data_IF_754897314105
#
_entry.id   IF_754897314105
#
_cell.length_a   1.000
_cell.length_b   1.000
_cell.length_c   1.000
_cell.angle_alpha   90.00
_cell.angle_beta   90.00
_cell.angle_gamma   90.00
#
_symmetry.space_group_name_H-M   'P 1'
#
loop_
_entity.id
_entity.type
_entity.pdbx_description
1 polymer ?
#
# COMPACT_ATOMS: atom_id res chain seq x y z
N UNK A 1 -4.64 -2.41 -0.46
CA UNK A 1 -5.06 -2.21 -2.26
C UNK A 1 -5.62 -3.28 -2.60
N UNK A 2 -6.61 -2.87 -3.18
CA UNK A 2 -6.99 -4.25 -3.93
C UNK A 2 -6.13 -4.85 -4.70
N UNK A 3 -5.62 -5.87 -5.73
CA UNK A 3 -5.29 -6.58 -6.28
C UNK A 3 -5.23 -6.14 -7.69
N UNK A 4 -6.33 -5.60 -8.69
CA UNK A 4 -6.78 -4.42 -9.56
C UNK A 4 -5.86 -3.19 -9.30
N UNK A 5 -6.33 -2.70 -8.58
CA UNK A 5 -5.10 -1.39 -7.79
C UNK A 5 -3.85 -1.45 -8.31
N UNK A 6 -3.16 -2.65 -7.39
CA UNK A 6 -2.00 -2.70 -7.59
C UNK A 6 -1.44 -3.04 -9.35
N UNK A 7 -1.71 -3.93 -9.63
CA UNK A 7 -1.74 -4.17 -11.09
C UNK A 7 -1.58 -3.10 -11.85
N UNK A 8 -2.53 -2.13 -12.19
CA UNK A 8 -2.98 -0.85 -12.27
C UNK A 8 -1.66 -0.27 -12.47
N UNK A 9 -1.19 0.01 -11.09
CA UNK A 9 -0.20 1.12 -10.71
C UNK A 9 1.31 0.54 -11.02
N UNK A 10 1.52 -0.78 -11.63
CA UNK A 10 2.55 -1.34 -11.68
C UNK A 10 2.84 -1.30 -12.81
N UNK A 11 1.55 -1.69 -14.27
CA UNK A 11 1.66 -0.83 -15.23
C UNK A 11 1.76 -0.01 -15.66
N UNK A 12 1.19 1.30 -15.38
CA UNK A 12 1.48 2.42 -15.12
C UNK A 12 3.32 2.75 -15.40
N UNK A 13 3.90 2.32 -14.16
CA UNK A 13 5.54 2.09 -14.19
C UNK A 13 6.16 1.85 -15.21
N UNK A 14 5.73 0.51 -15.25
CA UNK A 14 6.21 -0.28 -16.52
C UNK A 14 5.96 0.49 -17.72
N UNK A 15 4.74 1.52 -18.35
CA UNK A 15 4.58 2.21 -19.42
C UNK A 15 5.99 3.14 -19.39
N UNK A 16 5.93 4.09 -18.30
CA UNK A 16 7.01 4.95 -18.24
C UNK A 16 7.99 4.73 -18.06
N UNK A 17 8.34 3.32 -17.88
CA UNK A 17 9.94 3.30 -18.24
C UNK A 17 10.75 2.19 -19.25
N UNK A 18 9.55 1.62 -19.76
CA UNK A 18 9.76 0.85 -21.19
C UNK A 18 9.21 1.56 -22.22
N UNK A 19 8.60 2.89 -21.89
CA UNK A 19 7.66 3.14 -23.22
C UNK A 19 7.10 2.55 -24.00
N UNK A 20 6.79 2.66 -25.40
CA UNK A 20 6.06 1.76 -26.49
C UNK A 20 6.90 0.62 -26.96
N UNK A 21 8.29 0.38 -26.17
CA UNK A 21 8.86 -0.63 -26.79
C UNK A 21 8.34 -2.03 -26.65
N UNK A 22 7.45 -2.06 -25.26
CA UNK A 22 6.34 -3.77 -25.55
C UNK A 22 4.74 -3.08 -25.62
N UNK A 23 3.66 -3.94 -26.05
CA UNK A 23 2.75 -4.17 -26.48
C UNK A 23 1.78 -3.72 -24.97
N UNK A 24 0.92 -2.65 -24.93
CA UNK A 24 -0.11 -2.95 -23.85
C UNK A 24 -0.13 -3.90 -23.10
N UNK A 25 -0.91 -4.84 -23.70
CA UNK A 25 -0.97 -6.91 -23.29
C UNK A 25 0.52 -6.99 -22.71
N UNK A 26 1.43 -7.27 -23.43
CA UNK A 26 2.19 -8.01 -22.75
C UNK A 26 2.65 -6.92 -21.53
N UNK A 27 2.88 -5.52 -21.17
CA UNK A 27 2.98 -4.57 -20.23
C UNK A 27 1.87 -5.44 -18.83
N UNK A 28 0.67 -5.25 -19.31
CA UNK A 28 -0.38 -5.20 -18.16
C UNK A 28 -0.10 -7.09 -17.81
N UNK A 29 -0.34 -8.17 -19.21
CA UNK A 29 0.40 -9.39 -17.75
C UNK A 29 2.00 -9.50 -17.39
N UNK A 30 2.61 -9.09 -17.50
CA UNK A 30 3.77 -8.46 -16.52
C UNK A 30 3.73 -7.78 -15.55
N UNK A 31 2.87 -6.67 -15.45
CA UNK A 31 2.24 -6.11 -13.93
C UNK A 31 1.38 -7.36 -13.24
N UNK A 32 0.72 -8.26 -14.17
CA UNK A 32 -0.30 -9.04 -13.10
C UNK A 32 0.71 -10.09 -12.76
N UNK A 33 1.73 -10.89 -13.23
CA UNK A 33 2.57 -11.74 -13.14
C UNK A 33 3.71 -11.22 -11.44
N UNK A 34 4.20 -9.92 -11.93
CA UNK A 34 4.83 -8.96 -10.64
C UNK A 34 4.05 -8.80 -9.41
N UNK A 35 2.49 -8.54 -9.61
CA UNK A 35 2.16 -8.38 -8.18
C UNK A 35 1.65 -9.71 -7.70
N UNK A 36 1.04 -10.92 -8.56
CA UNK A 36 0.80 -12.19 -7.98
C UNK A 36 2.40 -12.68 -7.83
N UNK A 37 3.86 -12.54 -8.15
CA UNK A 37 4.84 -13.24 -7.09
C UNK A 37 5.21 -12.23 -5.94
N UNK A 38 4.66 -10.99 -5.79
CA UNK A 38 5.29 -10.86 -4.66
C UNK A 38 3.76 -10.47 -3.26
N UNK A 39 2.83 -10.98 -3.87
CA UNK A 39 1.26 -11.36 -3.30
C UNK A 39 1.99 -12.68 -2.46
N UNK A 40 2.55 -11.85 -1.39
CA UNK A 40 3.00 -12.39 0.22
C UNK A 40 1.74 -13.05 0.94
N UNK A 41 1.13 -14.37 1.05
CA UNK A 41 -0.11 -14.36 2.24
C UNK A 41 0.28 -13.14 3.11
N UNK A 42 -0.34 -12.22 3.82
CA UNK A 42 0.20 -11.83 5.32
C UNK A 42 -0.06 -13.28 6.51
N UNK A 43 0.94 -13.80 6.14
CA UNK A 43 0.59 -14.76 7.19
C UNK A 43 1.80 -14.39 8.40
N UNK A 44 1.33 -13.44 9.02
CA UNK A 44 1.85 -12.48 10.34
C UNK A 44 2.18 -13.73 10.85
N UNK A 45 2.57 -14.79 10.99
CA UNK A 45 3.11 -15.82 12.01
C UNK A 45 4.59 -16.62 11.79
N UNK A 46 5.12 -15.89 9.95
CA UNK A 46 6.14 -16.56 10.17
C UNK A 46 7.31 -15.71 10.24
N UNK A 47 8.06 -16.46 10.69
CA UNK A 47 9.41 -16.08 11.20
C UNK A 47 10.14 -15.83 9.89
N UNK A 48 10.86 -14.79 10.40
CA UNK A 48 11.62 -14.39 8.92
C UNK A 48 12.89 -14.85 8.90
N UNK A 49 13.29 -15.63 8.12
CA UNK A 49 14.71 -16.11 8.44
C UNK A 49 16.23 -15.24 7.95
N UNK A 50 15.55 -14.61 7.19
CA UNK A 50 16.24 -13.09 6.65
C UNK A 50 16.66 -12.02 7.55
N UNK A 51 15.90 -11.87 8.07
CA UNK A 51 15.74 -10.88 9.12
C UNK A 51 16.36 -11.48 10.58
N UNK A 52 15.90 -12.77 11.02
CA UNK A 52 15.65 -13.11 12.04
C UNK A 52 14.59 -13.11 13.05
N UNK A 53 13.58 -12.53 12.48
CA UNK A 53 12.31 -12.13 12.86
C UNK A 53 11.77 -11.35 13.75
N UNK A 54 12.97 -10.07 13.31
CA UNK A 54 12.94 -8.52 13.98
C UNK A 54 11.92 -8.11 13.15
N UNK A 55 11.28 -7.06 13.79
CA UNK A 55 10.50 -5.92 13.19
C UNK A 55 10.92 -5.33 11.87
N UNK A 56 10.32 -4.45 11.29
CA UNK A 56 10.54 -3.89 10.25
C UNK A 56 11.51 -2.64 10.53
N UNK A 57 10.97 -1.91 11.49
CA UNK A 57 11.16 -0.40 11.82
C UNK A 57 12.63 -0.65 12.95
N UNK A 58 13.06 -2.49 13.23
CA UNK A 58 14.70 -2.68 13.87
C UNK A 58 15.23 -2.81 12.66
N UNK A 59 14.99 -2.97 11.09
CA UNK A 59 16.05 -3.37 10.67
C UNK A 59 17.44 -2.24 10.59
N UNK A 60 18.70 -2.89 9.85
CA UNK A 60 19.56 -2.24 9.62
C UNK A 60 19.62 -1.95 8.52
N UNK A 61 19.69 -0.58 7.80
CA UNK A 61 19.20 0.16 6.80
C UNK A 61 20.12 -0.53 5.93
N UNK A 62 20.80 -1.27 5.70
CA UNK A 62 21.26 -2.37 4.75
C UNK A 62 20.71 -3.14 4.28
N UNK A 63 19.95 -4.03 5.33
CA UNK A 63 19.08 -4.67 4.68
C UNK A 63 17.76 -4.67 4.33
N UNK A 64 17.18 -3.52 4.58
CA UNK A 64 16.09 -2.43 4.42
C UNK A 64 16.31 -2.28 3.14
N UNK A 65 17.25 -1.42 2.62
CA UNK A 65 17.74 -1.29 1.10
C UNK A 65 18.35 -2.28 0.33
N UNK A 66 17.95 -3.63 0.58
CA UNK A 66 18.95 -4.59 -0.24
C UNK A 66 17.81 -4.92 -1.14
N UNK A 67 16.63 -4.85 -1.26
CA UNK A 67 15.57 -4.46 -2.16
C UNK A 67 16.02 -3.57 -3.28
N UNK A 68 16.52 -2.39 -3.04
CA UNK A 68 16.38 -1.37 -3.81
C UNK A 68 15.43 -0.29 -2.66
N UNK A 69 15.01 -0.84 -1.80
CA UNK A 69 14.09 0.39 -0.70
C UNK A 69 12.71 0.48 -1.24
N UNK A 70 12.48 -1.02 -1.80
CA UNK A 70 10.76 -0.88 -2.34
C UNK A 70 10.38 -1.59 -0.79
N UNK A 71 10.44 -2.07 0.19
CA UNK A 71 10.04 -2.39 0.92
C UNK A 71 9.87 -1.25 2.23
N UNK A 72 10.69 -0.01 2.03
CA UNK A 72 10.98 1.30 2.63
C UNK A 72 9.41 1.85 2.34
N UNK A 73 9.49 2.04 0.90
CA UNK A 73 8.57 3.08 0.24
C UNK A 73 6.93 2.37 0.06
N UNK A 74 6.97 0.51 0.41
CA UNK A 74 5.68 0.14 1.07
C UNK A 74 5.34 0.62 2.50
N UNK A 75 6.17 0.84 3.02
CA UNK A 75 6.52 0.93 4.97
C UNK A 75 5.17 1.83 4.84
N UNK A 76 6.22 2.86 4.40
CA UNK A 76 5.59 4.77 4.37
C UNK A 76 4.46 4.97 3.97
N UNK A 77 4.11 3.92 2.49
CA UNK A 77 3.11 4.16 1.78
C UNK A 77 1.34 3.73 3.09
N UNK A 78 1.69 2.93 3.14
CA UNK A 78 0.89 1.63 4.35
C UNK A 78 0.72 2.62 5.43
N UNK A 79 1.54 3.63 5.88
CA UNK A 79 1.46 4.29 7.51
C UNK A 79 0.50 5.63 6.84
N UNK A 80 0.93 6.22 5.50
CA UNK A 80 0.28 7.10 5.24
C UNK A 80 -1.41 6.80 5.13
N UNK A 81 -1.72 5.87 4.37
CA UNK A 81 -3.24 5.30 4.09
C UNK A 81 -3.66 4.98 4.89
N UNK A 82 -2.76 4.68 6.78
CA UNK A 82 -3.61 4.61 8.08
C UNK A 82 -4.21 5.79 8.66
N UNK A 83 -3.23 6.60 8.51
CA UNK A 83 -3.43 8.12 8.70
C UNK A 83 -4.74 8.78 8.18
N UNK A 84 -4.47 8.51 7.04
CA UNK A 84 -5.53 8.92 6.03
C UNK A 84 -7.34 8.68 5.85
N UNK A 85 -7.20 7.42 6.88
CA UNK A 85 -8.15 6.81 7.16
C UNK A 85 -8.65 6.81 8.68
N UNK A 86 -7.47 7.29 9.42
CA UNK A 86 -8.49 7.79 10.32
C UNK A 86 -8.68 9.13 10.56
N UNK A 87 -7.87 10.25 9.96
CA UNK A 87 -8.71 11.08 9.47
C UNK A 87 -10.10 11.20 9.07
N UNK A 88 -10.03 10.60 7.98
CA UNK A 88 -11.40 10.63 7.30
C UNK A 88 -12.56 10.09 8.60
N UNK A 89 -12.41 8.91 9.26
CA UNK A 89 -12.78 8.43 10.48
C UNK A 89 -13.46 9.21 11.13
N UNK A 90 -12.23 10.47 11.88
CA UNK A 90 -12.67 11.47 12.72
C UNK A 90 -13.85 12.45 12.18
N UNK A 91 -13.49 13.24 10.94
CA UNK A 91 -14.20 14.00 10.00
C UNK A 91 -15.31 13.07 9.59
N UNK A 92 -15.94 12.09 9.92
CA UNK A 92 -17.14 11.42 9.84
C UNK A 92 -17.58 11.56 10.85
N UNK A 93 -16.87 11.18 12.61
CA UNK A 93 -17.80 11.40 13.71
C UNK A 93 -17.90 12.73 13.73
N UNK A 94 -17.01 13.53 13.36
CA UNK A 94 -17.32 15.43 13.55
C UNK A 94 -18.78 15.44 13.56
N UNK A 95 -18.71 15.53 11.66
CA UNK A 95 -20.01 15.80 10.90
C UNK A 95 -21.43 14.97 11.42
N UNK A 96 -21.12 14.10 11.93
CA UNK A 96 -22.50 12.84 12.54
C UNK A 96 -22.89 14.23 13.72
N UNK A 97 -21.79 14.13 14.41
CA UNK A 97 -22.07 14.78 16.04
C UNK A 97 -22.52 16.15 15.92
N UNK A 98 -22.03 16.92 14.70
CA UNK A 98 -22.53 18.72 14.28
C UNK A 98 -23.95 18.29 13.95
N UNK A 99 -24.28 17.23 13.24
CA UNK A 99 -25.83 17.22 12.32
C UNK A 99 -26.44 17.11 13.52
N UNK A 100 -26.55 16.01 14.71
CA UNK A 100 -27.43 15.81 15.62
C UNK A 100 -27.77 16.97 16.38
N UNK A 101 -26.64 17.74 16.93
CA UNK A 101 -26.12 19.07 17.13
C UNK A 101 -27.71 20.09 16.98
N UNK A 102 -27.86 20.11 15.35
CA UNK A 102 -28.66 21.27 14.99
C UNK A 102 -29.53 20.62 15.06
N UNK A 103 -29.76 19.51 14.86
CA UNK A 103 -31.21 18.58 14.65
C UNK A 103 -32.05 18.65 16.22
N UNK A 104 -30.83 18.92 17.22
CA UNK A 104 -31.39 18.86 18.52
C UNK A 104 -32.03 20.16 19.08
N UNK A 105 -31.64 21.69 18.16
CA UNK A 105 -31.51 22.80 18.42
C UNK A 105 -33.03 23.44 17.50
N UNK A 106 -33.42 22.55 16.84
CA UNK A 106 -34.86 22.93 15.78
C UNK A 106 -35.99 22.04 16.37
N UNK A 107 -35.97 21.38 17.42
CA UNK A 107 -36.91 20.82 17.65
C UNK A 107 -37.48 21.29 19.12
#
# INVERSE_FOLDING_TARGET
MNQPQQVRAVYQELRRTVGDRFSARELLEQAAALVDLFAIPEDNSRFELRTGGVPFEEWSLDAAMADGGWRILNHEYRQTLALRREEAEEIMIHNGLARLATWRTEA
#
